data_IF_178010314270
#
_entry.id   IF_178010314270
#
_cell.length_a   1.000
_cell.length_b   1.000
_cell.length_c   1.000
_cell.angle_alpha   90.00
_cell.angle_beta   90.00
_cell.angle_gamma   90.00
#
_symmetry.space_group_name_H-M   'P 1'
#
loop_
_entity.id
_entity.type
_entity.pdbx_description
1 polymer ?
#
# COMPACT_ATOMS: atom_id res chain seq x y z
N UNK A 1 -7.01 -18.17 1.13
CA UNK A 1 -5.86 -18.39 -0.06
C UNK A 1 -4.79 -17.94 0.80
N UNK A 2 -3.74 -18.74 0.43
CA UNK A 2 -2.72 -18.68 1.44
C UNK A 2 -1.27 -17.34 1.18
N UNK A 3 -0.27 -17.10 2.31
CA UNK A 3 0.56 -15.68 2.05
C UNK A 3 1.23 -15.77 0.95
N UNK A 4 1.09 -17.22 0.80
CA UNK A 4 2.76 -17.28 0.01
C UNK A 4 2.02 -16.84 -2.21
N UNK A 5 0.49 -17.27 -2.19
CA UNK A 5 -0.36 -16.70 -3.42
C UNK A 5 -0.79 -15.05 -3.29
N UNK A 6 -0.81 -15.13 -2.16
CA UNK A 6 -0.97 -13.70 -1.76
C UNK A 6 0.37 -12.68 -2.07
N UNK A 7 1.56 -13.37 -1.67
CA UNK A 7 2.55 -12.54 -1.96
C UNK A 7 3.23 -12.70 -3.62
N UNK A 8 2.65 -14.00 -4.46
CA UNK A 8 2.77 -14.00 -5.67
C UNK A 8 1.57 -12.98 -6.89
N UNK A 9 0.59 -12.77 -5.81
CA UNK A 9 -0.40 -11.58 -6.90
C UNK A 9 0.27 -9.98 -6.22
N UNK A 10 0.72 -9.86 -5.42
CA UNK A 10 1.62 -8.78 -4.80
C UNK A 10 2.12 -8.42 -6.18
N UNK A 11 3.89 -9.61 -6.20
CA UNK A 11 4.72 -9.39 -7.22
C UNK A 11 3.90 -9.01 -8.45
N UNK A 12 2.97 -9.62 -8.61
CA UNK A 12 2.14 -9.66 -10.48
C UNK A 12 1.80 -8.34 -10.26
N UNK A 13 0.89 -8.10 -9.23
CA UNK A 13 0.42 -6.47 -9.45
C UNK A 13 1.71 -5.34 -9.39
N UNK A 14 2.67 -5.34 -8.84
CA UNK A 14 3.80 -4.91 -8.68
C UNK A 14 4.66 -4.44 -9.93
N UNK A 15 4.73 -5.50 -10.92
CA UNK A 15 5.17 -5.73 -12.31
C UNK A 15 4.06 -4.95 -13.51
N UNK A 16 2.56 -4.65 -12.71
CA UNK A 16 1.59 -4.33 -13.89
C UNK A 16 1.40 -2.33 -13.70
N UNK A 17 2.31 -2.20 -12.83
CA UNK A 17 1.70 -0.69 -12.20
C UNK A 17 2.78 0.28 -13.64
N UNK A 18 2.27 1.27 -13.78
CA UNK A 18 3.21 2.61 -14.56
C UNK A 18 4.13 3.03 -14.16
N UNK A 19 5.18 3.02 -14.67
CA UNK A 19 6.58 3.29 -14.90
C UNK A 19 6.62 4.41 -14.02
N UNK A 20 5.74 5.43 -13.40
CA UNK A 20 5.58 6.60 -13.04
C UNK A 20 5.71 5.97 -10.98
N UNK A 21 4.94 5.04 -11.05
CA UNK A 21 4.56 4.04 -9.86
C UNK A 21 5.80 3.45 -9.32
N UNK A 22 6.29 2.54 -10.54
CA UNK A 22 7.17 1.77 -10.12
C UNK A 22 8.64 2.35 -9.88
N UNK A 23 9.20 3.69 -10.25
CA UNK A 23 9.92 4.69 -10.14
C UNK A 23 9.82 4.95 -9.01
N UNK A 24 8.49 5.43 -8.13
CA UNK A 24 8.86 5.84 -6.72
C UNK A 24 8.73 4.92 -5.72
N UNK A 25 8.19 3.26 -6.20
CA UNK A 25 8.94 2.10 -5.18
C UNK A 25 9.99 2.10 -5.17
N UNK A 26 11.01 2.15 -5.83
CA UNK A 26 12.52 1.89 -5.03
C UNK A 26 12.84 2.31 -4.29
N UNK A 27 12.27 2.81 -3.45
CA UNK A 27 12.68 2.90 -2.56
C UNK A 27 11.74 3.10 -1.03
N UNK A 28 10.33 2.04 -0.95
CA UNK A 28 9.40 1.65 -0.44
C UNK A 28 9.36 0.20 -0.38
N UNK A 29 8.70 -0.58 0.87
CA UNK A 29 9.06 -1.43 1.38
C UNK A 29 7.23 -2.01 1.36
N UNK A 30 7.44 -3.30 0.69
CA UNK A 30 5.87 -3.46 0.44
C UNK A 30 5.49 -4.60 1.81
N UNK A 31 4.84 -4.67 2.69
CA UNK A 31 4.68 -5.17 3.68
C UNK A 31 2.96 -6.17 3.67
N UNK A 32 3.62 -7.30 3.98
CA UNK A 32 1.84 -8.03 4.00
C UNK A 32 1.65 -8.94 5.50
N UNK A 33 0.65 -8.09 6.30
CA UNK A 33 0.24 -8.43 7.47
C UNK A 33 -1.05 -9.16 7.29
N UNK A 34 -1.27 -10.11 7.79
CA UNK A 34 -2.59 -10.96 7.47
C UNK A 34 -3.53 -9.86 8.41
N UNK A 35 -3.91 -9.49 9.53
CA UNK A 35 -4.96 -8.59 10.32
C UNK A 35 -4.57 -7.16 10.63
N UNK A 36 -5.38 -6.12 10.90
CA UNK A 36 -4.96 -5.21 11.43
C UNK A 36 -4.18 -5.13 12.81
N UNK A 37 -2.89 -4.55 13.31
CA UNK A 37 -2.72 -4.09 14.30
C UNK A 37 -3.93 -2.97 15.20
N UNK A 38 -4.70 -3.32 15.79
CA UNK A 38 -5.93 -2.11 16.38
C UNK A 38 -5.46 -0.99 16.97
N UNK A 39 -4.33 -1.48 17.91
CA UNK A 39 -3.42 -0.77 18.82
C UNK A 39 -2.58 0.01 17.74
N UNK A 40 -1.84 -0.53 16.84
CA UNK A 40 -1.04 0.87 15.74
C UNK A 40 -2.31 1.79 15.28
N UNK A 41 -3.80 1.02 14.90
CA UNK A 41 -4.76 2.07 14.22
C UNK A 41 -5.21 3.17 15.66
N UNK A 42 -4.51 2.78 16.52
CA UNK A 42 -5.08 3.75 17.50
C UNK A 42 -4.44 4.81 17.59
N UNK A 43 -2.70 4.25 17.83
CA UNK A 43 -1.79 5.39 17.90
C UNK A 43 -1.47 6.31 16.49
N UNK A 44 -2.00 6.01 15.28
CA UNK A 44 -1.92 6.65 13.74
C UNK A 44 -3.35 7.28 14.09
N UNK A 45 -4.43 7.54 14.96
CA UNK A 45 -5.63 8.62 14.70
C UNK A 45 -6.34 8.03 13.64
N UNK A 46 -5.94 6.53 13.37
CA UNK A 46 -6.81 6.39 12.07
C UNK A 46 -8.44 5.96 12.32
N UNK A 47 -8.78 5.89 13.34
CA UNK A 47 -10.40 5.84 13.63
C UNK A 47 -10.15 4.20 13.91
N UNK A 48 -11.50 4.09 14.82
CA UNK A 48 -12.22 2.64 14.56
C UNK A 48 -12.67 1.56 12.88
N UNK A 49 -12.43 2.11 11.64
CA UNK A 49 -12.52 1.22 10.44
C UNK A 49 -11.25 0.52 10.40
N UNK A 50 -12.15 -0.59 11.13
CA UNK A 50 -11.78 -1.84 10.82
C UNK A 50 -11.34 -2.64 9.28
N UNK A 51 -11.60 -1.54 8.08
CA UNK A 51 -11.62 -1.82 6.80
C UNK A 51 -10.72 -0.99 5.95
N UNK A 52 -9.07 -0.94 6.68
CA UNK A 52 -8.33 -0.09 6.04
C UNK A 52 -7.44 -1.35 5.29
N UNK A 53 -7.62 -1.28 3.96
CA UNK A 53 -6.91 -2.00 3.25
C UNK A 53 -5.01 -1.81 2.89
N UNK A 54 -5.08 -0.45 3.16
CA UNK A 54 -3.73 -0.87 3.30
C UNK A 54 -3.13 0.68 3.66
N UNK A 55 -2.05 0.99 4.30
CA UNK A 55 -1.32 2.36 4.57
C UNK A 55 0.07 2.44 4.49
N UNK A 56 0.39 3.39 3.65
CA UNK A 56 1.73 3.96 3.61
C UNK A 56 2.21 4.43 5.02
N UNK A 57 3.39 4.01 5.58
CA UNK A 57 3.98 4.79 6.47
C UNK A 57 5.35 5.88 5.90
N UNK A 58 5.43 7.08 6.12
CA UNK A 58 6.95 7.24 5.58
C UNK A 58 7.59 7.59 7.30
N UNK A 59 8.90 7.49 6.82
CA UNK A 59 9.93 7.77 7.81
C UNK A 59 10.21 9.49 7.89
N UNK A 60 9.64 10.26 9.08
CA UNK A 60 10.28 11.50 9.03
C UNK A 60 11.17 11.91 8.89
N UNK A 61 11.63 12.65 8.21
CA UNK A 61 13.17 13.81 7.50
C UNK A 61 13.95 14.04 8.48
N UNK A 62 13.37 14.40 9.69
CA UNK A 62 14.46 14.31 10.68
C UNK A 62 15.14 12.99 11.42
N UNK A 63 14.53 12.01 11.45
CA UNK A 63 14.69 10.87 11.63
C UNK A 63 15.35 10.21 10.69
N UNK A 64 15.75 10.21 10.02
CA UNK A 64 16.45 9.68 8.45
C UNK A 64 18.09 10.30 8.92
N UNK A 65 18.05 11.79 9.10
CA UNK A 65 19.29 12.25 9.43
C UNK A 65 20.11 12.19 10.69
N UNK A 66 19.40 11.21 11.12
CA UNK A 66 20.12 11.02 12.22
C UNK A 66 20.24 9.19 12.21
N UNK A 67 20.30 8.39 10.79
CA UNK A 67 20.92 7.45 10.22
C UNK A 67 21.77 7.80 9.30
N UNK A 68 22.58 7.49 9.67
CA UNK A 68 24.03 7.70 8.57
C UNK A 68 24.27 6.51 7.70
N UNK A 69 23.90 7.01 6.58
CA UNK A 69 23.86 5.88 5.75
C UNK A 69 22.88 5.04 5.83
N UNK A 70 22.17 4.83 7.10
CA UNK A 70 21.36 3.90 6.94
C UNK A 70 19.58 4.37 6.72
N UNK A 71 19.59 5.00 6.03
CA UNK A 71 18.20 5.29 5.81
C UNK A 71 16.92 4.15 5.51
N UNK A 72 15.92 4.20 6.72
CA UNK A 72 14.98 2.97 6.58
C UNK A 72 13.88 3.53 5.38
N UNK A 73 13.62 2.83 4.66
CA UNK A 73 12.68 2.58 3.83
C UNK A 73 11.46 3.15 3.96
N UNK A 74 10.42 3.71 3.46
CA UNK A 74 9.23 4.19 3.84
C UNK A 74 8.68 2.87 3.32
N UNK A 75 7.39 2.29 3.97
CA UNK A 75 6.68 1.10 3.49
C UNK A 75 4.94 1.31 3.07
N UNK A 76 4.73 0.47 2.31
CA UNK A 76 2.81 -0.24 2.26
C UNK A 76 3.14 -1.29 3.00
N UNK A 77 2.02 -0.95 4.24
CA UNK A 77 1.36 -2.49 4.32
C UNK A 77 0.28 -2.98 3.59
N UNK A 78 -0.20 -4.07 3.48
CA UNK A 78 -1.15 -4.34 2.71
C UNK A 78 -1.64 -5.84 3.81
N UNK A 79 -3.06 -5.40 4.16
CA UNK A 79 -3.68 -6.15 5.04
C UNK A 79 -4.38 -7.15 4.46
N UNK A 80 -4.16 -8.30 4.20
CA UNK A 80 -4.92 -9.34 3.69
C UNK A 80 -5.84 -9.85 3.70
N UNK A 81 -6.13 -9.93 5.07
CA UNK A 81 -7.77 -10.61 5.45
C UNK A 81 -9.05 -9.17 4.60
N UNK A 82 -8.44 -8.18 4.87
CA UNK A 82 -9.03 -7.27 4.80
C UNK A 82 -9.10 -7.07 2.91
N UNK A 83 -8.25 -6.90 2.35
CA UNK A 83 -8.36 -7.47 1.37
C UNK A 83 -9.20 -7.92 0.43
N UNK A 84 -8.93 -9.77 1.09
CA UNK A 84 -9.71 -10.87 0.66
C UNK A 84 -11.12 -10.56 0.84
N UNK A 85 -11.67 -10.13 1.77
CA UNK A 85 -12.75 -9.56 2.44
C UNK A 85 -13.12 -8.64 1.61
N UNK A 86 -13.05 -7.71 1.09
CA UNK A 86 -13.24 -6.20 0.24
C UNK A 86 -13.62 -7.12 -1.19
N UNK A 87 -12.77 -7.94 -1.79
CA UNK A 87 -12.88 -8.85 -2.80
C UNK A 87 -14.60 -9.32 -2.90
N UNK A 88 -14.34 -10.25 -2.02
CA UNK A 88 -15.39 -11.32 -2.28
C UNK A 88 -16.91 -10.39 -1.94
N UNK A 89 -16.94 -9.53 -1.21
CA UNK A 89 -18.24 -8.98 -1.11
C UNK A 89 -18.54 -7.77 -2.49
N UNK A 90 -17.28 -7.44 -2.70
CA UNK A 90 -17.54 -6.89 -4.42
C UNK A 90 -17.03 -7.77 -5.45
N UNK A 91 -17.09 -8.29 -5.83
CA UNK A 91 -16.62 -9.35 -7.06
C UNK A 91 -15.26 -9.08 -7.91
N UNK A 92 -14.63 -8.18 -6.88
CA UNK A 92 -13.53 -8.06 -8.01
C UNK A 92 -12.23 -8.66 -7.78
N UNK A 93 -11.70 -8.73 -8.99
CA UNK A 93 -10.50 -9.62 -9.28
C UNK A 93 -9.44 -8.74 -7.82
N UNK A 94 -8.68 -9.89 -6.75
CA UNK A 94 -7.55 -9.31 -5.62
C UNK A 94 -6.29 -8.66 -6.43
N UNK A 95 -6.05 -9.17 -7.39
CA UNK A 95 -4.95 -8.57 -7.94
C UNK A 95 -5.16 -7.07 -8.28
N UNK A 96 -5.92 -6.40 -9.09
CA UNK A 96 -6.54 -5.19 -9.87
C UNK A 96 -7.19 -5.07 -8.17
N UNK A 97 -7.31 -5.32 -6.96
CA UNK A 97 -7.59 -4.36 -5.82
C UNK A 97 -6.72 -4.41 -5.45
N UNK A 98 -5.32 -5.03 -5.24
CA UNK A 98 -3.85 -4.71 -4.83
C UNK A 98 -3.45 -3.89 -5.19
N UNK A 99 -3.62 -3.43 -6.60
CA UNK A 99 -2.69 -3.24 -7.73
C UNK A 99 -3.27 -1.41 -7.17
N UNK A 100 -4.57 -1.34 -6.92
CA UNK A 100 -5.37 0.30 -7.37
C UNK A 100 -4.94 0.57 -5.91
N UNK A 101 -4.76 -0.49 -4.63
CA UNK A 101 -4.47 0.08 -3.56
C UNK A 101 -3.00 0.53 -3.13
N UNK A 102 -1.60 0.17 -3.79
CA UNK A 102 -0.78 0.73 -3.81
C UNK A 102 -0.43 1.57 -4.54
N UNK A 103 -1.27 2.13 -6.22
CA UNK A 103 -1.60 3.32 -6.52
C UNK A 103 -2.11 4.36 -5.62
N UNK A 104 -2.92 4.29 -4.80
CA UNK A 104 -3.74 5.47 -4.14
C UNK A 104 -2.73 5.68 -2.80
N UNK A 105 -2.15 4.68 -2.37
CA UNK A 105 -1.10 5.07 -1.10
C UNK A 105 0.14 5.88 -1.80
N UNK A 106 0.37 5.61 -3.08
CA UNK A 106 1.69 5.93 -3.19
C UNK A 106 0.86 8.00 -3.85
N UNK A 107 -0.03 7.73 -4.57
CA UNK A 107 -0.61 8.92 -4.99
C UNK A 107 -0.62 9.57 -3.73
N UNK A 108 -1.68 9.28 -2.87
CA UNK A 108 -1.84 10.14 -1.23
C UNK A 108 -0.40 11.15 -1.00
N UNK A 109 0.22 9.86 -0.51
CA UNK A 109 2.18 10.58 -0.18
C UNK A 109 2.69 11.47 -1.06
N UNK A 110 2.47 10.96 -2.63
CA UNK A 110 3.31 11.97 -3.04
C UNK A 110 2.48 13.20 -4.00
N UNK A 111 1.19 13.60 -3.30
CA UNK A 111 0.44 14.12 -4.16
C UNK A 111 -0.21 14.56 -5.18
N UNK A 112 -0.19 13.33 -6.24
CA UNK A 112 -0.74 12.99 -7.37
C UNK A 112 -2.17 13.13 -6.99
N UNK A 113 -2.84 14.72 -7.94
CA UNK A 113 -3.94 14.37 -8.33
C UNK A 113 -4.59 13.61 -9.09
N UNK A 114 -6.00 13.68 -8.52
CA UNK A 114 -7.27 12.86 -8.60
C UNK A 114 -7.02 12.60 -10.60
N UNK A 115 -7.56 14.15 -10.83
CA UNK A 115 -6.73 14.90 -12.69
C UNK A 115 -6.10 13.36 -12.99
N UNK A 116 -5.13 13.59 -12.21
CA UNK A 116 -3.61 12.66 -13.00
C UNK A 116 -3.87 10.96 -13.02
N UNK A 117 -4.63 10.70 -12.20
CA UNK A 117 -4.76 9.33 -12.04
C UNK A 117 -6.04 8.96 -12.80
N UNK A 118 -6.36 9.83 -13.04
CA UNK A 118 -7.91 9.63 -14.03
C UNK A 118 -6.89 9.68 -15.72
N UNK A 119 -6.23 10.38 -15.73
CA UNK A 119 -5.47 10.37 -16.82
C UNK A 119 -4.59 9.17 -16.96
N UNK A 120 -3.77 8.88 -16.25
CA UNK A 120 -2.94 6.99 -16.09
C UNK A 120 -4.42 5.99 -16.22
N UNK A 121 -5.02 6.29 -16.26
CA UNK A 121 -6.25 5.23 -16.33
C UNK A 121 -6.46 4.54 -15.32
N UNK A 122 -6.06 4.75 -13.92
CA UNK A 122 -6.21 4.35 -12.50
C UNK A 122 -7.17 4.34 -11.88
N UNK A 123 -7.89 5.53 -12.10
CA UNK A 123 -9.37 6.39 -11.24
C UNK A 123 -10.56 5.48 -11.84
#
# INVERSE_FOLDING_TARGET
>A
MTREEFELLVRNALKELPKEFKDKLQNIDIVIEEEIDMEAVKRLGLGAKGRLLGLYQGVPLKDRTHYYGMVMPDKITLYKQNIERSCEAGGSDIREEIKHIIQHEIAHHFGISDKRLKDLGIY
#
